data_IF_657340528950
#
_entry.id   IF_657340528950
#
_cell.length_a   1.000
_cell.length_b   1.000
_cell.length_c   1.000
_cell.angle_alpha   90.00
_cell.angle_beta   90.00
_cell.angle_gamma   90.00
#
_symmetry.space_group_name_H-M   'P 1'
#
loop_
_entity.id
_entity.type
_entity.pdbx_description
1 polymer ?
#
# COMPACT_ATOMS: atom_id res chain seq x y z
N UNK A 1 8.27 6.30 42.74
CA UNK A 1 7.66 7.60 42.48
C UNK A 1 7.84 8.91 42.85
N UNK A 2 8.72 9.53 42.63
CA UNK A 2 9.20 10.46 43.26
C UNK A 2 8.21 11.60 43.62
N UNK A 3 8.17 12.31 45.17
CA UNK A 3 7.50 13.19 45.30
C UNK A 3 6.89 14.59 44.57
N UNK A 4 7.95 14.51 43.39
CA UNK A 4 7.72 15.73 42.42
C UNK A 4 6.79 15.12 41.15
N UNK A 5 6.73 14.39 41.07
CA UNK A 5 5.37 13.23 39.74
C UNK A 5 4.24 13.70 40.42
N UNK A 6 3.64 13.29 41.11
CA UNK A 6 2.93 13.63 42.29
C UNK A 6 1.99 15.14 42.29
N UNK A 7 2.88 15.93 42.12
CA UNK A 7 2.48 17.39 42.05
C UNK A 7 2.32 18.25 40.28
N UNK A 8 3.00 17.11 39.40
CA UNK A 8 2.64 17.46 38.14
C UNK A 8 1.19 16.38 37.73
N UNK A 9 1.20 15.68 38.19
CA UNK A 9 -0.46 14.71 37.43
C UNK A 9 -1.37 15.80 38.26
N UNK A 10 -1.47 16.48 39.31
CA UNK A 10 -2.28 17.25 39.86
C UNK A 10 -2.47 18.38 39.61
N UNK A 11 -1.48 18.99 38.90
CA UNK A 11 -1.47 20.58 38.22
C UNK A 11 -2.19 20.12 36.60
N UNK A 12 -1.99 18.98 35.90
CA UNK A 12 -2.33 18.75 34.54
C UNK A 12 -4.08 18.63 34.96
N UNK A 13 -4.62 18.06 35.83
CA UNK A 13 -6.19 17.59 36.07
C UNK A 13 -6.67 18.65 36.25
N UNK A 14 -6.25 19.76 36.93
CA UNK A 14 -6.92 21.06 37.00
C UNK A 14 -7.11 22.11 35.86
N UNK A 15 -6.57 21.63 34.89
CA UNK A 15 -6.42 22.50 33.34
C UNK A 15 -7.31 22.01 32.86
N UNK A 16 -7.92 20.64 33.02
CA UNK A 16 -8.97 19.78 31.90
C UNK A 16 -10.64 20.11 32.56
N UNK A 17 -10.77 20.61 33.55
CA UNK A 17 -11.96 21.53 34.20
C UNK A 17 -12.98 22.80 33.55
N UNK A 18 -12.04 23.47 32.70
CA UNK A 18 -12.31 24.77 32.31
C UNK A 18 -13.06 24.42 30.52
N UNK A 19 -12.90 23.25 30.21
CA UNK A 19 -13.59 23.45 28.76
C UNK A 19 -14.93 22.75 28.56
N UNK A 20 -16.12 22.76 30.01
CA UNK A 20 -16.99 22.56 30.54
C UNK A 20 -18.24 23.34 30.66
N UNK A 21 -18.07 24.44 29.78
CA UNK A 21 -19.81 24.75 29.80
C UNK A 21 -19.29 26.00 28.95
N UNK A 22 -20.12 25.74 27.56
CA UNK A 22 -20.69 26.00 26.39
C UNK A 22 -21.19 25.34 25.43
N UNK A 23 -22.87 25.54 25.50
CA UNK A 23 -23.27 25.01 24.77
C UNK A 23 -24.69 23.63 25.24
N UNK A 24 -25.39 24.33 26.67
CA UNK A 24 -26.76 23.33 26.97
C UNK A 24 -27.25 24.64 26.46
N UNK A 25 -28.38 24.71 25.65
CA UNK A 25 -29.44 25.59 25.28
C UNK A 25 -29.95 25.58 24.12
N UNK A 26 -30.62 24.84 23.30
CA UNK A 26 -32.37 25.06 22.81
C UNK A 26 -32.36 24.07 21.50
N UNK A 27 -33.88 23.36 22.28
CA UNK A 27 -34.66 22.76 21.78
C UNK A 27 -35.04 23.85 20.85
N UNK A 28 -34.84 23.17 19.14
CA UNK A 28 -35.52 24.01 18.00
C UNK A 28 -35.51 22.55 17.03
N UNK A 29 -36.87 22.25 17.00
CA UNK A 29 -37.59 21.83 16.10
C UNK A 29 -37.30 22.43 14.69
N UNK A 30 -36.72 22.45 13.52
CA UNK A 30 -37.02 23.17 12.06
C UNK A 30 -36.35 22.29 10.96
N UNK A 31 -37.24 21.26 10.64
CA UNK A 31 -36.85 21.14 9.26
C UNK A 31 -36.29 21.60 8.61
N UNK A 32 -35.11 21.35 8.08
CA UNK A 32 -34.62 22.37 6.90
C UNK A 32 -33.93 20.62 6.10
N UNK A 33 -34.43 20.14 5.06
CA UNK A 33 -33.50 19.20 4.59
C UNK A 33 -32.33 20.21 3.81
N UNK A 34 -31.05 19.93 4.54
CA UNK A 34 -29.79 20.24 3.73
C UNK A 34 -29.90 18.58 2.83
N UNK A 35 -30.16 18.63 1.60
CA UNK A 35 -29.90 17.68 1.10
C UNK A 35 -28.14 17.62 1.28
N UNK A 36 -27.98 16.58 1.94
CA UNK A 36 -26.68 15.70 1.68
C UNK A 36 -26.32 15.48 0.74
N UNK A 37 -25.38 15.62 0.25
CA UNK A 37 -24.83 15.60 -1.51
C UNK A 37 -25.07 14.23 -1.77
N UNK A 38 -25.29 13.77 -2.56
CA UNK A 38 -25.63 12.74 -2.96
C UNK A 38 -24.80 11.73 -2.84
N UNK A 39 -24.07 10.99 -1.91
CA UNK A 39 -23.58 10.23 -1.47
C UNK A 39 -23.31 9.27 -2.72
N UNK A 40 -23.01 9.42 -3.93
CA UNK A 40 -22.96 8.43 -5.13
C UNK A 40 -22.93 6.99 -4.76
N UNK A 41 -23.27 6.03 -4.21
CA UNK A 41 -22.38 5.00 -3.71
C UNK A 41 -21.70 4.29 -4.71
N UNK A 42 -20.59 4.60 -3.85
CA UNK A 42 -19.05 4.56 -5.03
C UNK A 42 -19.40 3.14 -5.67
N UNK A 43 -19.00 2.47 -6.83
CA UNK A 43 -19.44 1.30 -7.02
C UNK A 43 -17.75 0.97 -7.47
N UNK A 44 -17.30 -0.09 -7.44
CA UNK A 44 -16.08 -0.64 -8.14
C UNK A 44 -16.15 -0.51 -9.39
N UNK A 45 -16.73 -0.42 -9.96
CA UNK A 45 -16.44 -0.18 -11.29
C UNK A 45 -15.30 0.96 -11.78
N UNK A 46 -14.24 1.38 -13.13
CA UNK A 46 -14.27 1.87 -13.07
C UNK A 46 -12.50 2.53 -12.91
N UNK A 47 -11.53 3.26 -12.82
CA UNK A 47 -10.38 3.53 -13.02
C UNK A 47 -10.12 4.09 -11.76
N UNK A 48 -9.10 3.91 -11.28
CA UNK A 48 -8.28 4.11 -9.89
C UNK A 48 -7.35 3.72 -9.93
N UNK A 49 -6.05 5.19 -9.11
CA UNK A 49 -5.38 5.45 -9.33
C UNK A 49 -4.45 5.22 -7.69
N UNK A 50 -3.84 4.92 -6.89
CA UNK A 50 -3.07 4.29 -5.64
C UNK A 50 -3.16 6.01 -4.89
N UNK A 51 -3.34 5.39 -3.91
CA UNK A 51 -3.20 6.40 -2.72
C UNK A 51 -1.93 5.73 -1.36
N UNK A 52 -1.69 6.56 -0.99
CA UNK A 52 -0.57 6.56 0.58
C UNK A 52 0.02 5.25 -0.12
N UNK A 53 0.42 5.54 -1.36
CA UNK A 53 1.29 4.16 -1.16
C UNK A 53 2.89 3.79 -0.44
N UNK A 54 3.72 4.78 0.45
CA UNK A 54 4.24 4.69 1.33
C UNK A 54 3.70 3.50 2.51
N UNK A 55 2.69 3.87 2.83
CA UNK A 55 1.73 3.42 3.85
C UNK A 55 1.58 1.94 3.62
N UNK A 56 1.21 1.73 2.49
CA UNK A 56 1.12 0.48 1.82
C UNK A 56 2.22 -0.41 1.72
N UNK A 57 3.27 -0.01 1.54
CA UNK A 57 4.58 -0.55 1.39
C UNK A 57 5.45 -0.88 2.54
N UNK A 58 5.19 -0.11 3.65
CA UNK A 58 5.28 -0.08 4.68
C UNK A 58 4.76 -1.21 5.43
N UNK A 59 3.43 -1.63 5.36
CA UNK A 59 2.65 -3.07 5.33
C UNK A 59 3.37 -4.23 4.95
N UNK A 60 3.83 -4.09 3.70
CA UNK A 60 4.85 -5.19 3.10
C UNK A 60 6.13 -5.44 3.71
N UNK A 61 6.69 -4.13 4.15
CA UNK A 61 7.79 -4.35 4.91
C UNK A 61 8.16 -5.10 6.38
N UNK A 62 6.67 -4.87 6.59
CA UNK A 62 6.83 -5.21 8.23
C UNK A 62 7.30 -6.87 8.41
N UNK A 63 6.51 -7.74 7.74
CA UNK A 63 7.71 -9.36 7.46
C UNK A 63 8.09 -9.20 7.52
N UNK A 64 8.69 -8.70 7.21
CA UNK A 64 10.24 -9.02 6.68
C UNK A 64 11.34 -9.07 8.04
N UNK A 65 11.09 -8.45 9.27
CA UNK A 65 11.74 -8.31 10.20
C UNK A 65 13.08 -7.41 9.68
N UNK A 66 12.57 -6.29 9.01
CA UNK A 66 13.84 -5.13 8.38
C UNK A 66 14.03 -4.18 9.79
N UNK A 67 15.42 -4.24 9.88
CA UNK A 67 16.47 -3.03 10.77
C UNK A 67 15.60 -1.50 10.51
N UNK A 68 15.23 -0.66 11.71
CA UNK A 68 14.48 0.37 11.31
C UNK A 68 15.82 1.22 10.26
N UNK A 69 16.87 1.37 10.56
CA UNK A 69 17.79 2.43 9.29
C UNK A 69 17.87 1.55 8.35
N UNK A 70 17.72 0.39 7.94
CA UNK A 70 17.08 -0.24 6.65
C UNK A 70 15.96 -0.13 5.75
N UNK A 71 15.08 -0.17 6.49
CA UNK A 71 13.59 0.18 6.45
C UNK A 71 13.46 1.80 5.71
N UNK A 72 13.93 2.63 6.65
CA UNK A 72 14.20 4.12 6.61
C UNK A 72 14.98 4.88 5.38
N UNK A 73 16.15 3.81 4.65
CA UNK A 73 16.63 3.70 3.07
C UNK A 73 15.29 3.28 2.47
N UNK A 74 15.43 2.17 2.25
CA UNK A 74 14.61 1.83 1.55
C UNK A 74 12.81 2.26 1.11
N UNK A 75 12.24 2.55 2.40
CA UNK A 75 11.30 3.31 1.85
C UNK A 75 10.65 4.56 1.07
N UNK A 76 12.07 5.11 1.45
CA UNK A 76 12.02 6.66 0.58
C UNK A 76 12.42 6.44 -1.22
N UNK A 77 13.12 4.83 -1.11
CA UNK A 77 12.91 4.63 -2.99
C UNK A 77 11.28 4.59 -3.28
N UNK A 78 10.64 4.75 -2.75
CA UNK A 78 9.15 4.18 -3.29
C UNK A 78 8.18 5.53 -3.16
N UNK A 79 8.81 6.37 -2.85
CA UNK A 79 8.31 7.82 -2.67
C UNK A 79 7.35 8.11 -4.35
N UNK A 80 7.37 7.91 -5.01
CA UNK A 80 7.06 7.59 -6.61
C UNK A 80 6.44 6.84 -7.51
N UNK A 81 6.35 5.88 -6.12
CA UNK A 81 5.95 4.54 -6.81
C UNK A 81 4.44 4.40 -6.76
N UNK A 82 2.86 4.17 -7.81
CA UNK A 82 2.08 4.79 -8.26
C UNK A 82 1.46 3.21 -8.86
N UNK A 83 0.18 2.64 -8.18
CA UNK A 83 -0.52 1.62 -9.21
C UNK A 83 -1.27 2.18 -9.66
N UNK A 84 -2.02 1.53 -10.69
CA UNK A 84 -3.64 1.99 -11.32
C UNK A 84 -4.41 0.59 -11.36
N UNK A 85 -5.60 0.44 -10.98
CA UNK A 85 -6.11 -0.35 -10.84
C UNK A 85 -7.56 -0.01 -11.84
N UNK A 86 -7.80 -0.76 -13.05
CA UNK A 86 -9.27 -0.75 -13.33
C UNK A 86 -10.00 -2.00 -13.44
N UNK A 87 -11.72 -1.67 -13.25
CA UNK A 87 -12.08 -2.57 -12.99
C UNK A 87 -13.31 -2.67 -13.75
N UNK A 88 -13.72 -3.56 -14.89
CA UNK A 88 -14.35 -4.39 -15.76
C UNK A 88 -15.44 -5.03 -15.54
N UNK A 89 -17.04 -5.24 -14.87
CA UNK A 89 -17.80 -6.33 -14.83
C UNK A 89 -17.14 -7.01 -13.33
N UNK A 90 -16.63 -7.87 -14.02
CA UNK A 90 -16.05 -8.70 -12.92
C UNK A 90 -14.52 -9.00 -13.11
N UNK A 91 -14.10 -8.22 -13.80
CA UNK A 91 -12.59 -8.39 -13.70
C UNK A 91 -12.01 -7.28 -13.43
N UNK A 92 -10.56 -7.45 -12.59
CA UNK A 92 -9.88 -6.60 -12.51
C UNK A 92 -8.40 -6.43 -13.14
N UNK A 93 -7.83 -5.19 -13.14
CA UNK A 93 -6.23 -5.63 -14.18
C UNK A 93 -5.74 -4.17 -13.45
N UNK A 94 -4.72 -4.92 -12.45
CA UNK A 94 -3.74 -3.92 -11.76
C UNK A 94 -2.06 -3.99 -12.95
N UNK A 95 -1.75 -2.57 -12.52
CA UNK A 95 -0.50 -2.25 -13.18
C UNK A 95 0.31 -1.12 -12.47
N UNK A 96 1.56 -1.43 -12.59
CA UNK A 96 2.58 -0.42 -12.30
C UNK A 96 3.78 -0.73 -13.14
N UNK A 97 4.60 0.63 -13.49
CA UNK A 97 5.71 0.58 -13.74
C UNK A 97 6.73 1.21 -12.52
N UNK A 98 7.56 1.02 -12.04
CA UNK A 98 8.53 1.13 -10.84
C UNK A 98 10.15 1.42 -11.95
N UNK A 99 10.69 2.65 -11.62
CA UNK A 99 12.30 2.68 -11.56
C UNK A 99 12.63 2.03 -10.61
N UNK A 100 13.61 0.70 -10.83
CA UNK A 100 14.11 -0.05 -9.41
C UNK A 100 15.37 0.55 -8.99
N UNK A 101 16.48 1.65 -9.83
CA UNK A 101 17.67 2.36 -9.67
C UNK A 101 17.41 3.32 -8.56
N UNK A 102 16.85 3.61 -7.62
CA UNK A 102 16.57 4.64 -5.94
C UNK A 102 16.81 3.32 -5.38
N UNK A 103 15.97 2.12 -5.44
CA UNK A 103 16.18 1.21 -4.31
C UNK A 103 17.55 0.40 -4.69
N UNK A 104 17.54 0.16 -5.57
CA UNK A 104 19.24 -0.53 -5.91
C UNK A 104 20.09 0.53 -5.12
N UNK A 105 20.17 1.48 -5.35
CA UNK A 105 21.00 2.55 -4.77
C UNK A 105 21.03 2.79 -3.47
N UNK A 106 19.69 2.81 -2.63
CA UNK A 106 19.70 2.75 -1.62
C UNK A 106 20.20 0.84 -0.54
N UNK A 107 19.76 -0.04 -1.64
CA UNK A 107 20.37 -1.59 -1.05
C UNK A 107 21.94 -1.45 -1.25
N UNK A 108 22.64 -0.66 -2.41
CA UNK A 108 23.76 -1.04 -2.47
C UNK A 108 24.79 0.19 -1.20
N UNK A 109 23.87 1.18 -0.74
CA UNK A 109 24.62 2.22 0.02
C UNK A 109 24.87 1.50 1.84
N UNK A 110 24.15 0.04 2.09
CA UNK A 110 24.14 -0.83 2.99
C UNK A 110 24.81 -2.04 3.03
N UNK A 111 24.62 -2.46 1.57
CA UNK A 111 25.45 -3.78 0.61
C UNK A 111 26.65 -3.97 1.83
N UNK A 112 26.77 -5.14 2.48
CA UNK A 112 28.10 -5.63 3.14
C UNK A 112 29.49 -5.51 2.46
N UNK A 113 29.04 -6.49 1.23
CA UNK A 113 30.28 -6.33 0.61
C UNK A 113 30.65 -5.01 -0.59
N UNK A 114 30.21 -4.05 -0.40
CA UNK A 114 30.45 -2.84 -1.71
C UNK A 114 31.69 -2.82 -1.77
N UNK A 115 32.92 -2.86 -1.04
CA UNK A 115 34.11 -2.72 -1.45
C UNK A 115 34.80 -3.72 -2.71
N UNK A 116 33.31 -4.83 -3.24
CA UNK A 116 33.90 -6.03 -4.16
C UNK A 116 33.15 -5.86 -5.48
N UNK A 117 32.77 -4.74 -5.47
CA UNK A 117 31.98 -4.53 -6.48
C UNK A 117 31.71 -2.39 -6.91
N UNK A 118 31.48 -2.23 -8.17
CA UNK A 118 30.88 -0.95 -8.15
C UNK A 118 29.43 -1.16 -7.68
N UNK A 119 28.88 0.40 -7.95
CA UNK A 119 27.53 0.79 -7.67
C UNK A 119 26.77 0.38 -9.12
N UNK A 120 27.27 0.70 -10.21
CA UNK A 120 26.73 0.79 -11.55
C UNK A 120 27.05 -0.94 -11.39
N UNK A 121 27.72 -1.77 -11.42
CA UNK A 121 27.83 -3.30 -11.37
C UNK A 121 26.94 -3.84 -10.70
N UNK A 122 26.88 -3.34 -9.49
CA UNK A 122 25.58 -3.96 -7.96
C UNK A 122 24.07 -3.30 -8.73
N UNK A 123 23.50 -2.55 -9.37
CA UNK A 123 22.53 -2.15 -10.02
C UNK A 123 22.25 -2.79 -10.85
N UNK A 124 23.34 -3.38 -11.80
CA UNK A 124 22.82 -4.27 -13.52
C UNK A 124 22.41 -5.82 -12.79
N UNK A 125 23.15 -6.05 -11.35
CA UNK A 125 22.95 -7.53 -10.85
C UNK A 125 21.22 -7.22 -9.98
N UNK A 126 21.24 -6.11 -9.61
CA UNK A 126 19.65 -5.81 -9.22
C UNK A 126 18.62 -6.12 -10.39
N UNK A 127 19.19 -5.27 -11.38
CA UNK A 127 18.61 -5.71 -12.32
C UNK A 127 18.22 -6.61 -13.59
N UNK A 128 19.37 -7.94 -13.22
CA UNK A 128 19.49 -9.40 -13.77
C UNK A 128 18.23 -9.90 -12.70
N UNK A 129 18.72 -9.92 -11.24
CA UNK A 129 17.67 -10.65 -10.33
C UNK A 129 16.03 -10.42 -10.38
N UNK A 130 15.56 -8.72 -10.68
CA UNK A 130 14.45 -8.08 -11.39
C UNK A 130 14.02 -8.84 -12.46
N UNK A 131 14.82 -9.08 -13.83
CA UNK A 131 14.34 -10.16 -14.92
C UNK A 131 14.69 -11.42 -14.57
N UNK A 132 15.20 -12.24 -14.02
CA UNK A 132 14.89 -13.40 -13.70
C UNK A 132 13.81 -13.83 -12.86
N UNK A 133 13.53 -12.64 -11.50
CA UNK A 133 12.71 -13.55 -10.90
C UNK A 133 10.99 -12.93 -12.24
N UNK A 134 10.92 -11.65 -13.16
CA UNK A 134 9.97 -11.30 -13.48
C UNK A 134 9.82 -12.27 -14.66
N UNK A 135 10.74 -13.58 -15.08
CA UNK A 135 10.30 -14.75 -16.09
C UNK A 135 9.84 -16.14 -14.90
N UNK A 136 9.50 -15.75 -14.03
CA UNK A 136 8.47 -16.99 -13.11
C UNK A 136 7.23 -16.77 -12.87
N UNK A 137 6.79 -15.26 -13.32
CA UNK A 137 5.41 -15.55 -13.70
C UNK A 137 4.65 -16.19 -15.20
N UNK A 138 3.94 -16.63 -15.12
CA UNK A 138 2.97 -17.66 -16.30
C UNK A 138 1.86 -16.68 -16.08
N UNK A 139 0.96 -16.20 -15.39
CA UNK A 139 -0.29 -15.67 -15.58
C UNK A 139 -0.17 -14.05 -15.43
N UNK A 140 0.95 -13.58 -15.27
CA UNK A 140 1.28 -12.12 -15.38
C UNK A 140 1.92 -11.76 -16.61
N UNK A 141 1.57 -10.18 -17.15
CA UNK A 141 2.80 -9.86 -17.81
C UNK A 141 3.77 -9.08 -16.76
N UNK A 142 5.04 -9.47 -16.52
CA UNK A 142 5.73 -9.07 -15.81
C UNK A 142 7.18 -8.71 -16.24
N UNK A 143 7.78 -7.94 -16.19
CA UNK A 143 9.50 -7.30 -17.20
C UNK A 143 9.98 -6.23 -16.42
N UNK A 144 11.30 -6.47 -17.18
CA UNK A 144 12.67 -5.61 -16.58
C UNK A 144 13.02 -4.71 -17.95
N UNK A 145 13.05 -3.73 -17.92
CA UNK A 145 14.06 -3.44 -18.58
C UNK A 145 15.27 -2.84 -18.11
N UNK A 146 16.43 -3.65 -19.04
CA UNK A 146 17.62 -3.47 -18.15
C UNK A 146 18.87 -2.81 -18.62
N UNK A 147 18.50 -1.79 -19.51
CA UNK A 147 18.55 -0.52 -19.82
C UNK A 147 18.00 0.65 -19.30
N UNK A 148 16.65 0.80 -18.74
CA UNK A 148 15.69 2.17 -18.51
C UNK A 148 15.73 1.88 -16.81
N UNK A 149 15.98 0.38 -16.32
CA UNK A 149 15.78 -0.14 -14.87
C UNK A 149 14.75 0.10 -14.52
N UNK A 150 13.08 0.42 -15.58
CA UNK A 150 11.72 -0.05 -15.33
C UNK A 150 11.61 -1.29 -15.04
N UNK A 151 10.89 -1.23 -14.46
CA UNK A 151 9.90 -2.96 -13.93
C UNK A 151 8.41 -2.94 -14.18
N UNK A 152 7.56 -3.78 -15.03
CA UNK A 152 6.60 -3.23 -15.05
C UNK A 152 5.61 -4.49 -14.58
N UNK A 153 4.41 -4.59 -14.53
CA UNK A 153 3.52 -5.19 -13.73
C UNK A 153 2.48 -4.95 -14.03
N UNK A 154 1.62 -5.86 -14.52
CA UNK A 154 0.30 -6.41 -14.65
C UNK A 154 0.11 -7.62 -14.87
N UNK A 155 -1.30 -7.41 -13.80
CA UNK A 155 -1.94 -8.42 -13.41
C UNK A 155 -3.42 -8.30 -13.69
N UNK A 156 -4.66 -9.76 -13.77
CA UNK A 156 -5.31 -9.85 -14.11
C UNK A 156 -6.06 -10.60 -12.78
N UNK A 157 -7.35 -9.75 -12.17
CA UNK A 157 -7.84 -10.79 -11.03
C UNK A 157 -9.70 -10.77 -11.35
N UNK A 158 -9.90 -11.76 -10.46
CA UNK A 158 -11.20 -12.09 -10.41
C UNK A 158 -11.93 -11.45 -9.26
N UNK A 159 -13.65 -10.91 -9.47
CA UNK A 159 -14.02 -10.28 -8.66
C UNK A 159 -14.93 -10.87 -8.54
N UNK A 160 -15.48 -11.31 -7.05
CA UNK A 160 -16.33 -12.07 -6.58
C UNK A 160 -17.43 -11.33 -5.32
N UNK A 161 -18.50 -10.48 -6.36
CA UNK A 161 -19.27 -9.57 -5.71
C UNK A 161 -19.90 -10.11 -4.14
N UNK A 162 -20.16 -11.63 -4.53
CA UNK A 162 -21.17 -11.61 -3.09
C UNK A 162 -20.25 -11.81 -1.68
N UNK A 163 -18.84 -12.29 -1.76
CA UNK A 163 -17.92 -12.22 -1.12
C UNK A 163 -17.13 -11.10 -0.65
N UNK A 164 -17.24 -9.96 -1.50
CA UNK A 164 -16.31 -8.96 -1.45
C UNK A 164 -15.05 -9.01 -1.54
N UNK A 165 -14.19 -9.86 -2.48
CA UNK A 165 -13.16 -10.31 -2.54
C UNK A 165 -12.69 -10.09 -4.20
N UNK A 166 -11.49 -9.87 -4.69
CA UNK A 166 -10.55 -10.07 -5.68
C UNK A 166 -9.39 -11.02 -5.64
N UNK A 167 -9.80 -12.01 -6.45
CA UNK A 167 -8.89 -12.96 -6.14
C UNK A 167 -7.81 -12.91 -7.77
N UNK A 168 -6.19 -13.11 -7.40
CA UNK A 168 -5.25 -13.24 -8.18
C UNK A 168 -4.64 -14.58 -8.33
N UNK A 169 -4.41 -15.25 -9.94
CA UNK A 169 -4.02 -16.30 -9.79
C UNK A 169 -2.58 -16.43 -9.10
N UNK A 170 -1.61 -15.54 -9.17
CA UNK A 170 -0.40 -15.44 -8.56
C UNK A 170 0.14 -14.02 -7.62
N UNK A 171 0.43 -14.21 -6.57
CA UNK A 171 0.92 -13.48 -5.88
C UNK A 171 1.36 -11.60 -6.23
N UNK A 172 0.21 -11.03 -5.63
CA UNK A 172 1.11 -9.71 -6.25
C UNK A 172 2.77 -9.56 -5.41
N UNK A 173 3.69 -8.73 -6.32
CA UNK A 173 4.56 -8.65 -5.56
C UNK A 173 5.31 -7.09 -5.80
N UNK A 174 5.87 -6.58 -5.15
CA UNK A 174 6.40 -4.98 -5.74
C UNK A 174 8.08 -5.24 -5.75
N UNK A 175 8.29 -5.67 -6.60
CA UNK A 175 9.72 -6.39 -7.17
C UNK A 175 10.07 -8.02 -6.65
N UNK A 176 11.25 -8.18 -6.68
CA UNK A 176 11.60 -9.41 -6.41
C UNK A 176 11.34 -10.14 -4.78
N UNK A 177 11.69 -9.21 -4.06
CA UNK A 177 12.09 -9.02 -2.37
C UNK A 177 10.71 -8.47 -1.59
N UNK A 178 9.60 -7.89 -2.16
CA UNK A 178 8.51 -7.76 -1.39
C UNK A 178 6.79 -8.17 -2.11
N UNK A 179 6.68 -9.70 -1.49
CA UNK A 179 5.44 -10.02 -2.11
C UNK A 179 4.73 -9.30 -1.07
N UNK A 180 3.48 -8.85 -1.73
CA UNK A 180 2.49 -7.97 -1.12
C UNK A 180 1.17 -9.59 -0.50
N UNK A 181 1.54 -10.73 -0.26
CA UNK A 181 0.41 -11.68 -0.16
C UNK A 181 1.18 -12.35 1.50
N UNK A 182 0.18 -12.96 1.69
CA UNK A 182 0.46 -13.87 2.95
C UNK A 182 0.73 -15.43 3.04
N UNK A 183 0.59 -15.76 1.58
CA UNK A 183 1.72 -16.87 0.72
C UNK A 183 3.04 -16.72 -0.39
N UNK A 184 3.60 -16.66 -1.05
CA UNK A 184 5.12 -16.37 -1.60
C UNK A 184 4.05 -15.52 -2.56
N UNK A 185 5.28 -15.30 -3.74
CA UNK A 185 5.09 -14.02 -4.46
C UNK A 185 4.84 -14.90 -5.57
N UNK A 186 4.61 -16.27 -5.81
CA UNK A 186 4.17 -16.68 -7.01
C UNK A 186 2.50 -17.81 -6.61
N UNK A 187 2.37 -17.39 -5.20
CA UNK A 187 1.09 -18.26 -4.47
C UNK A 187 -0.12 -17.25 -5.15
N UNK A 188 -1.73 -18.05 -5.27
CA UNK A 188 -2.70 -17.44 -5.45
C UNK A 188 -3.08 -16.72 -4.22
N UNK A 189 -3.47 -15.32 -4.49
CA UNK A 189 -4.29 -14.51 -3.56
C UNK A 189 -5.70 -13.85 -3.36
N UNK A 190 -5.92 -14.21 -2.56
CA UNK A 190 -7.66 -13.21 -2.33
C UNK A 190 -6.87 -12.23 -1.12
N UNK A 191 -7.73 -11.09 -2.02
CA UNK A 191 -7.96 -9.91 -1.25
C UNK A 191 -9.50 -9.36 -0.59
N UNK A 192 -9.74 -9.01 0.60
CA UNK A 192 -10.85 -8.07 0.70
C UNK A 192 -11.33 -7.04 0.03
N UNK A 193 -12.28 -6.12 -0.24
CA UNK A 193 -12.19 -5.10 -0.79
C UNK A 193 -13.20 -4.26 -0.17
N UNK A 194 -13.10 -2.90 0.46
CA UNK A 194 -13.94 -2.07 1.07
C UNK A 194 -13.74 -1.02 0.34
N UNK A 195 -15.16 -0.22 -0.07
CA UNK A 195 -15.30 1.01 -0.31
C UNK A 195 -15.59 2.16 0.86
N UNK A 196 -15.09 3.01 1.34
CA UNK A 196 -15.14 3.50 2.46
C UNK A 196 -14.75 5.52 2.16
N UNK A 197 -15.04 6.36 2.10
CA UNK A 197 -15.17 7.74 1.98
C UNK A 197 -14.63 7.79 0.94
N UNK A 198 -15.08 7.53 -0.47
CA UNK A 198 -14.51 7.34 -1.81
C UNK A 198 -12.94 6.88 -1.81
N UNK A 199 -12.58 6.17 -1.11
CA UNK A 199 -11.44 5.17 -1.05
C UNK A 199 -11.98 4.20 -1.42
N UNK A 200 -10.80 3.19 -2.04
CA UNK A 200 -11.27 1.63 -2.26
C UNK A 200 -9.81 0.84 -1.79
N UNK A 201 -10.11 0.26 -0.79
CA UNK A 201 -9.64 -0.12 0.22
C UNK A 201 -8.79 -1.88 -0.09
N UNK A 202 -8.44 -2.57 -0.92
CA UNK A 202 -8.13 -3.45 -0.78
C UNK A 202 -7.00 -4.48 0.16
N UNK A 203 -7.57 -5.23 0.88
CA UNK A 203 -6.46 -6.01 1.90
C UNK A 203 -6.51 -7.26 2.23
N UNK A 204 -5.27 -8.06 2.29
CA UNK A 204 -5.53 -9.39 2.97
C UNK A 204 -4.68 -9.72 4.54
N UNK A 205 -5.56 -10.24 5.20
CA UNK A 205 -5.14 -10.29 7.09
C UNK A 205 -4.56 -12.03 6.64
N UNK A 206 -3.41 -12.50 7.22
CA UNK A 206 -3.42 -13.90 7.85
C UNK A 206 -1.97 -13.75 8.45
N UNK A 207 -1.53 -14.78 8.28
CA UNK A 207 0.25 -15.44 9.09
C UNK A 207 1.00 -15.67 7.64
N UNK A 208 2.35 -14.59 7.37
CA UNK A 208 2.86 -14.97 6.29
C UNK A 208 3.50 -16.75 6.14
N UNK A 209 3.79 -17.28 5.09
CA UNK A 209 4.18 -18.54 5.19
C UNK A 209 5.78 -18.72 5.55
N UNK A 210 6.14 -17.77 5.28
CA UNK A 210 7.67 -17.56 5.04
C UNK A 210 8.44 -17.30 6.49
N UNK A 211 7.69 -16.32 7.05
CA UNK A 211 8.44 -16.08 8.36
C UNK A 211 7.41 -16.20 9.40
N UNK A 212 6.07 -17.04 9.27
CA UNK A 212 5.47 -17.23 10.33
C UNK A 212 4.70 -15.95 11.00
N UNK A 213 4.70 -14.48 10.76
CA UNK A 213 4.07 -13.25 11.27
C UNK A 213 2.97 -13.21 11.05
N UNK A 214 1.52 -12.49 11.73
CA UNK A 214 1.12 -12.13 11.31
C UNK A 214 1.23 -10.42 10.84
N UNK A 215 0.44 -10.53 9.35
CA UNK A 215 0.63 -10.07 8.32
C UNK A 215 -0.83 -9.04 8.13
N UNK A 216 -1.01 -7.72 8.01
CA UNK A 216 -2.16 -7.05 7.32
C UNK A 216 -1.17 -6.52 5.91
N UNK A 217 -1.84 -6.89 4.27
CA UNK A 217 -1.20 -6.22 3.53
C UNK A 217 -2.48 -4.95 2.97
N UNK A 218 -2.00 -4.14 2.64
CA UNK A 218 -3.20 -3.26 2.18
C UNK A 218 -2.47 -2.55 1.14
N UNK A 219 -3.84 -2.32 0.20
CA UNK A 219 -2.95 -0.59 -0.96
C UNK A 219 -4.94 -0.16 -0.82
N UNK A 220 -4.45 1.07 -1.08
CA UNK A 220 -5.53 1.89 -1.18
C UNK A 220 -5.91 2.71 -2.86
N UNK A 221 -7.33 2.46 -3.47
CA UNK A 221 -7.07 3.51 -4.36
C UNK A 221 -8.20 5.18 -4.13
N UNK A 222 -7.77 5.70 -4.95
CA UNK A 222 -9.01 6.69 -5.24
C UNK A 222 -9.47 6.77 -6.91
N UNK A 223 -10.98 7.11 -6.62
CA UNK A 223 -11.12 6.93 -8.56
C UNK A 223 -11.09 7.79 -9.51
N UNK A 224 -10.11 7.55 -10.64
CA UNK A 224 -10.06 8.97 -11.48
C UNK A 224 -10.90 9.13 -11.68
N UNK A 225 -10.91 10.39 -11.89
CA UNK A 225 -12.63 10.92 -12.27
C UNK A 225 -12.33 11.43 -13.85
N UNK A 226 -12.91 11.16 -14.51
CA UNK A 226 -12.87 11.55 -16.06
C UNK A 226 -13.18 12.71 -15.82
N UNK A 227 -12.09 13.85 -16.24
CA UNK A 227 -12.47 15.14 -16.83
C UNK A 227 -13.37 14.81 -17.89
N UNK A 228 -14.63 15.66 -18.10
CA UNK A 228 -15.38 16.20 -19.17
C UNK A 228 -14.47 17.54 -19.79
N UNK A 229 -14.28 17.36 -21.12
CA UNK A 229 -13.75 18.13 -21.86
C UNK A 229 -14.62 19.10 -21.98
N UNK A 230 -15.01 20.24 -21.60
CA UNK A 230 -15.88 20.73 -21.91
C UNK A 230 -15.93 21.80 -23.53
#
# INVERSE_FOLDING_TARGET
MSRQWKKLILTLFTLLALFVIAGCGQNQKTDKNVAQPDQKTATLSGEWESVDELESIQKVFIPKGMKGITFARFIEAFKDFKMALKVDGNTVNLSYDYDVTPFAKAFYSIYRDKDKTTEADFIKEVYKGESSFSEGFKQYKVSMDNDSGIFRYSATGDIDKSKQTISFKEGLSILNSFPASVGDKLDPVVYNYEIKDGILYLYADGTTTKEGLPAHFEFRFKQVQKQEKK
#
